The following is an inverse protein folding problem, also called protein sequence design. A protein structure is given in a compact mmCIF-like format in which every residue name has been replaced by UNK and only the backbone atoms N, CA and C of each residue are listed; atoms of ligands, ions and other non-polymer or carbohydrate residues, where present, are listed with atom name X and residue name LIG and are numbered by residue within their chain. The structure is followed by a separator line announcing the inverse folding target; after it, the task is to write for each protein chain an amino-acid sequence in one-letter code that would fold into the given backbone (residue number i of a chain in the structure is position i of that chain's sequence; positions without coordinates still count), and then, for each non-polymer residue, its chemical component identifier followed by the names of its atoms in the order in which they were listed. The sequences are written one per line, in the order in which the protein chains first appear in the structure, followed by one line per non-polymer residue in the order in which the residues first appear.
data_IF_895301763306
#
_entry.id   IF_895301763306
#
_cell.length_a   1.000
_cell.length_b   1.000
_cell.length_c   1.000
_cell.angle_alpha   90.00
_cell.angle_beta   90.00
_cell.angle_gamma   90.00
#
_symmetry.space_group_name_H-M   'P 1'
#
loop_
_entity.id
_entity.type
_entity.pdbx_description
1 polymer ?
#
# COMPACT_ATOMS: atom_id res chain seq x y z
N UNK A 1 9.20 -23.50 4.44
CA UNK A 1 10.60 -23.56 3.93
C UNK A 1 10.65 -23.28 2.17
N UNK A 2 9.83 -23.67 1.39
CA UNK A 2 9.79 -23.16 0.10
C UNK A 2 9.97 -21.56 0.00
N UNK A 3 9.15 -20.63 0.63
CA UNK A 3 9.04 -19.66 0.60
C UNK A 3 10.32 -18.62 1.27
N UNK A 4 10.93 -19.35 1.97
CA UNK A 4 12.21 -18.42 2.58
C UNK A 4 13.66 -18.64 1.86
N UNK A 5 13.55 -20.08 1.28
CA UNK A 5 14.34 -20.51 -0.18
C UNK A 5 13.66 -19.33 -1.20
N UNK A 6 12.80 -19.55 -2.19
CA UNK A 6 12.29 -18.42 -2.91
C UNK A 6 13.26 -17.26 -2.15
N UNK A 7 13.35 -16.37 -1.53
CA UNK A 7 13.62 -14.70 -0.85
C UNK A 7 15.34 -15.04 -0.89
N UNK A 8 15.94 -16.56 -0.64
CA UNK A 8 17.14 -16.55 -0.17
C UNK A 8 17.91 -16.46 -1.96
N UNK A 9 17.14 -17.26 -2.77
CA UNK A 9 17.38 -17.38 -4.46
C UNK A 9 16.87 -15.73 -4.71
N UNK A 10 16.18 -14.90 -4.43
CA UNK A 10 16.18 -13.50 -5.01
C UNK A 10 17.01 -12.59 -4.45
N UNK A 11 17.76 -12.99 -3.53
CA UNK A 11 18.43 -11.80 -2.65
C UNK A 11 17.52 -11.09 -2.04
N UNK A 12 16.43 -11.47 -1.70
CA UNK A 12 15.39 -10.63 -1.07
C UNK A 12 15.70 -10.58 0.18
N UNK A 13 16.06 -9.66 1.26
CA UNK A 13 15.98 -9.08 2.60
C UNK A 13 14.74 -8.98 3.18
N UNK A 14 14.62 -10.04 4.12
CA UNK A 14 12.99 -9.71 4.97
C UNK A 14 13.13 -8.82 5.68
N UNK A 15 12.50 -8.13 6.27
CA UNK A 15 12.39 -6.76 7.28
C UNK A 15 11.73 -7.69 8.56
N UNK A 16 12.26 -7.46 10.02
CA UNK A 16 11.84 -8.06 10.72
C UNK A 16 10.75 -7.20 11.08
N UNK A 17 8.98 -7.66 11.44
CA UNK A 17 8.03 -6.59 11.73
C UNK A 17 7.23 -7.37 12.67
N UNK A 18 6.99 -6.86 14.23
CA UNK A 18 6.69 -7.26 15.02
C UNK A 18 5.04 -7.75 14.61
N UNK A 19 4.34 -9.19 15.55
CA UNK A 19 3.24 -9.40 15.30
C UNK A 19 2.24 -8.35 16.02
N UNK A 20 0.93 -8.45 14.91
CA UNK A 20 0.51 -7.52 15.54
C UNK A 20 0.57 -5.74 15.13
N UNK A 21 1.38 -5.56 14.65
CA UNK A 21 1.69 -4.33 14.47
C UNK A 21 0.89 -3.53 13.14
N UNK A 22 -0.13 -3.54 12.93
CA UNK A 22 -0.63 -2.58 11.93
C UNK A 22 -0.32 -2.06 11.33
N UNK A 23 -0.20 -0.92 12.50
CA UNK A 23 -0.24 0.89 12.50
C UNK A 23 1.63 1.00 11.81
N UNK A 24 2.18 -0.18 11.85
CA UNK A 24 3.63 0.27 11.87
C UNK A 24 3.20 -0.35 10.00
N UNK A 25 2.64 -0.79 9.32
CA UNK A 25 2.60 -1.65 7.85
C UNK A 25 2.02 -0.19 6.77
N UNK A 26 3.34 0.38 6.07
CA UNK A 26 3.17 1.51 5.08
C UNK A 26 2.26 1.11 4.07
N UNK A 27 1.96 -0.46 3.85
CA UNK A 27 1.25 -0.94 2.63
C UNK A 27 -0.53 -0.40 3.41
N UNK A 28 -0.72 -0.88 4.41
CA UNK A 28 -1.72 -0.30 5.31
C UNK A 28 -2.47 0.99 5.09
N UNK A 29 -1.27 1.85 5.86
CA UNK A 29 -1.20 3.43 5.71
C UNK A 29 -1.73 3.86 3.80
N UNK A 30 -0.56 2.94 3.29
CA UNK A 30 -1.03 3.76 1.75
C UNK A 30 -2.22 3.12 1.35
N UNK A 31 -3.19 1.99 1.70
CA UNK A 31 -4.44 1.69 1.35
C UNK A 31 -5.29 2.75 2.05
N UNK A 32 -5.46 2.88 2.69
CA UNK A 32 -5.93 3.76 3.60
C UNK A 32 -6.39 5.15 2.99
N UNK A 33 -4.79 5.79 2.92
CA UNK A 33 -5.00 6.77 1.80
C UNK A 33 -5.83 6.79 1.01
N UNK A 34 -5.45 5.79 -0.21
CA UNK A 34 -6.21 5.79 -1.54
C UNK A 34 -7.51 5.69 -0.91
N UNK A 35 -8.31 4.69 -0.69
CA UNK A 35 -8.91 4.91 -0.31
C UNK A 35 -10.48 6.16 0.52
N UNK A 36 -9.28 7.26 1.26
CA UNK A 36 -9.87 8.42 1.11
C UNK A 36 -9.87 9.06 0.18
N UNK A 37 -9.15 8.87 -0.64
CA UNK A 37 -9.05 9.72 -1.75
C UNK A 37 -9.99 9.15 -2.66
N UNK A 38 -10.77 7.93 -2.92
CA UNK A 38 -11.62 7.27 -3.55
C UNK A 38 -12.98 7.66 -2.95
N UNK A 39 -13.21 7.92 -2.17
CA UNK A 39 -14.50 8.32 -1.21
C UNK A 39 -14.45 8.95 -1.25
N UNK A 40 -13.67 10.32 -1.27
CA UNK A 40 -13.76 11.63 -1.03
C UNK A 40 -15.17 11.90 -1.14
N UNK A 41 -15.50 12.94 0.01
CA UNK A 41 -16.76 13.63 -0.01
C UNK A 41 -17.92 12.83 0.05
N UNK A 42 -17.78 11.32 0.45
CA UNK A 42 -18.70 10.66 0.27
C UNK A 42 -19.21 9.75 -0.73
N UNK A 43 -18.35 10.31 -1.91
CA UNK A 43 -18.03 10.27 -3.46
C UNK A 43 -18.81 8.40 -3.66
N UNK A 44 -19.56 7.64 -4.10
CA UNK A 44 -20.02 6.21 -4.40
C UNK A 44 -20.22 5.84 -5.46
N UNK A 45 -19.82 4.62 -5.90
CA UNK A 45 -19.78 4.36 -7.50
C UNK A 45 -20.95 3.62 -7.32
N UNK A 46 -21.87 3.15 -9.22
CA UNK A 46 -22.79 2.50 -9.68
C UNK A 46 -22.18 1.20 -9.66
N UNK A 47 -21.00 1.27 -10.53
CA UNK A 47 -20.75 -0.07 -10.82
C UNK A 47 -19.22 -0.71 -10.68
N UNK A 48 -18.79 -1.62 -10.38
CA UNK A 48 -17.32 -2.06 -10.34
C UNK A 48 -16.67 -1.40 -11.50
N UNK A 49 -16.67 -1.39 -12.67
CA UNK A 49 -16.14 -1.15 -13.60
C UNK A 49 -15.52 0.91 -13.31
N UNK A 50 -16.91 1.53 -12.78
CA UNK A 50 -16.15 2.68 -12.48
C UNK A 50 -15.29 2.96 -11.04
N UNK A 51 -15.42 2.14 -10.07
CA UNK A 51 -14.58 1.56 -9.20
C UNK A 51 -13.35 1.52 -9.36
N UNK A 52 -13.04 0.47 -10.72
CA UNK A 52 -12.21 0.14 -10.83
C UNK A 52 -11.05 1.26 -11.84
N UNK A 53 -12.02 1.99 -12.59
CA UNK A 53 -11.34 3.06 -13.24
C UNK A 53 -10.72 4.21 -12.20
N UNK A 54 -11.36 4.64 -11.39
CA UNK A 54 -10.92 5.28 -9.95
C UNK A 54 -9.47 4.84 -9.67
N UNK A 55 -9.94 3.62 -9.15
CA UNK A 55 -8.42 2.78 -8.39
C UNK A 55 -7.02 3.26 -9.37
N UNK A 56 -7.29 2.77 -10.99
CA UNK A 56 -6.56 2.83 -11.33
C UNK A 56 -6.02 4.20 -11.90
N UNK A 57 -6.85 5.21 -11.72
CA UNK A 57 -6.74 6.70 -12.20
C UNK A 57 -5.41 7.31 -10.85
N UNK A 58 -6.41 6.97 -8.97
CA UNK A 58 -5.58 7.54 -8.64
C UNK A 58 -4.05 6.54 -8.25
N UNK A 59 -4.07 5.39 -8.91
CA UNK A 59 -2.65 4.64 -8.71
C UNK A 59 -1.96 5.42 -9.55
N UNK A 60 -2.07 5.67 -10.89
CA UNK A 60 -1.41 6.07 -11.53
C UNK A 60 -0.85 7.87 -11.78
N UNK A 61 -1.28 8.51 -10.53
CA UNK A 61 -1.44 9.80 -10.19
C UNK A 61 -0.51 9.63 -8.74
N UNK A 62 -0.16 8.87 -8.25
CA UNK A 62 0.77 8.64 -6.82
C UNK A 62 1.96 9.83 -6.59
N UNK A 63 1.95 10.51 -6.36
CA UNK A 63 3.59 11.50 -5.39
C UNK A 63 4.07 10.80 -5.29
N UNK A 64 5.10 10.48 -6.14
CA UNK A 64 6.38 9.79 -5.86
C UNK A 64 7.07 10.29 -4.18
N UNK A 65 6.67 11.68 -4.05
CA UNK A 65 6.95 11.87 -2.44
C UNK A 65 6.20 11.56 -1.82
N UNK A 66 5.17 11.34 -1.84
CA UNK A 66 4.12 10.23 -0.59
C UNK A 66 4.86 8.96 -0.51
N UNK A 67 4.78 8.05 -1.60
CA UNK A 67 5.69 6.93 -1.43
C UNK A 67 6.98 7.02 -0.39
N UNK A 68 8.14 8.08 -1.05
CA UNK A 68 8.76 8.40 0.13
C UNK A 68 8.93 8.48 1.70
N UNK A 69 8.14 9.42 1.70
CA UNK A 69 7.76 9.54 3.49
C UNK A 69 6.87 8.12 3.93
N UNK A 70 6.17 7.64 2.81
CA UNK A 70 6.02 6.44 3.87
C UNK A 70 6.69 5.18 3.94
N UNK A 71 7.41 5.01 2.97
CA UNK A 71 8.88 4.32 3.26
C UNK A 71 9.68 4.76 3.98
N UNK A 72 9.85 6.14 4.44
CA UNK A 72 10.86 6.29 5.52
C UNK A 72 10.35 6.31 6.96
N UNK A 73 8.60 6.27 6.92
CA UNK A 73 7.78 6.67 7.83
C UNK A 73 8.26 5.09 8.77
N UNK A 74 8.61 3.93 8.36
CA UNK A 74 9.00 2.72 8.75
C UNK A 74 10.31 3.04 9.95
N UNK A 75 10.06 2.18 11.21
CA UNK A 75 11.04 2.40 12.54
C UNK A 75 12.35 1.22 11.51
N UNK A 76 13.47 1.43 12.42
CA UNK A 76 14.45 0.90 11.74
C UNK A 76 14.79 -0.09 12.58
#
# INVERSE_FOLDING_TARGET
LKFMEFFQRNNITLLKHPACSSDLNPIKNFWGWMARDIYKNGHQFQTVDALHEAIFTIWSNIPSSFLETLASSMPK
#
